data_IF_049620511009
#
_entry.id   IF_049620511009
#
_cell.length_a   1.000
_cell.length_b   1.000
_cell.length_c   1.000
_cell.angle_alpha   90.00
_cell.angle_beta   90.00
_cell.angle_gamma   90.00
#
_symmetry.space_group_name_H-M   'P 1'
#
loop_
_entity.id
_entity.type
_entity.pdbx_description
1 polymer ?
#
# COMPACT_ATOMS: atom_id res chain seq x y z
N UNK A 1 5.15 -35.03 7.99
CA UNK A 1 6.04 -33.81 7.54
C UNK A 1 5.35 -32.84 6.74
N UNK A 2 4.47 -32.40 7.53
CA UNK A 2 3.88 -30.96 6.27
C UNK A 2 3.35 -30.43 7.91
N UNK A 3 3.83 -28.82 8.01
CA UNK A 3 3.08 -27.72 8.65
C UNK A 3 3.40 -26.79 8.54
N UNK A 4 4.27 -26.56 7.42
CA UNK A 4 5.24 -25.05 7.38
C UNK A 4 4.46 -24.27 6.21
N UNK A 5 3.69 -24.91 5.10
CA UNK A 5 2.97 -23.81 4.15
C UNK A 5 2.05 -23.44 4.29
N UNK A 6 0.83 -23.50 5.30
CA UNK A 6 -0.39 -22.89 5.87
C UNK A 6 -0.44 -22.03 6.09
N UNK A 7 0.74 -21.31 7.25
CA UNK A 7 0.63 -20.23 8.29
C UNK A 7 0.92 -19.19 7.42
N UNK A 8 1.84 -19.18 6.56
CA UNK A 8 2.17 -18.28 5.79
C UNK A 8 1.25 -17.33 5.06
N UNK A 9 0.26 -18.27 4.28
CA UNK A 9 -1.13 -17.66 3.47
C UNK A 9 -2.10 -17.19 4.22
N UNK A 10 -2.02 -17.69 5.32
CA UNK A 10 -3.48 -17.10 5.99
C UNK A 10 -2.92 -15.61 7.27
N UNK A 11 -1.55 -15.34 6.87
CA UNK A 11 -1.83 -14.08 7.34
C UNK A 11 -1.60 -12.52 6.26
N UNK A 12 -1.22 -13.34 5.06
CA UNK A 12 -1.81 -12.18 3.66
C UNK A 12 -3.21 -12.53 3.78
N UNK A 13 -4.25 -12.90 4.22
CA UNK A 13 -5.73 -13.02 4.43
C UNK A 13 -6.29 -12.30 5.62
N UNK A 14 -6.00 -12.34 6.43
CA UNK A 14 -6.17 -11.41 7.59
C UNK A 14 -5.58 -10.13 7.69
N UNK A 15 -5.55 -9.18 7.04
CA UNK A 15 -5.44 -7.87 7.21
C UNK A 15 -5.95 -7.38 5.98
N UNK A 16 -6.69 -6.83 5.90
CA UNK A 16 -7.16 -5.90 4.96
C UNK A 16 -6.18 -4.94 5.13
N UNK A 17 -4.72 -4.80 4.11
CA UNK A 17 -3.68 -4.20 4.38
C UNK A 17 -4.15 -2.86 4.53
N UNK A 18 -2.42 -2.18 4.89
CA UNK A 18 -2.81 -0.74 4.84
C UNK A 18 -2.78 -0.31 3.86
N UNK A 19 -2.21 -1.07 2.76
CA UNK A 19 -2.46 -0.80 1.21
C UNK A 19 -3.81 -1.06 0.99
N UNK A 20 -4.74 -1.94 1.14
CA UNK A 20 -5.56 -2.25 0.83
C UNK A 20 -6.69 -0.74 1.08
N UNK A 21 -6.63 -0.63 2.34
CA UNK A 21 -7.21 0.09 3.18
C UNK A 21 -7.40 1.65 2.65
N UNK A 22 -5.96 1.82 2.46
CA UNK A 22 -5.85 3.10 1.55
C UNK A 22 -5.90 3.16 0.01
N UNK A 23 -5.95 2.00 -0.72
CA UNK A 23 -6.86 1.69 -2.03
C UNK A 23 -8.45 1.99 -2.06
N UNK A 24 -9.52 1.68 -1.17
CA UNK A 24 -10.80 1.87 -0.56
C UNK A 24 -10.92 3.07 -0.01
N UNK A 25 -10.28 3.60 0.66
CA UNK A 25 -10.74 5.07 0.88
C UNK A 25 -10.39 5.87 -0.36
N UNK A 26 -9.18 5.90 -1.14
CA UNK A 26 -9.05 6.62 -2.74
C UNK A 26 -10.28 6.41 -3.14
N UNK A 27 -10.34 5.59 -3.41
CA UNK A 27 -11.97 4.71 -4.38
C UNK A 27 -13.08 5.25 -3.66
N UNK A 28 -13.30 5.46 -3.07
CA UNK A 28 -14.86 6.27 -2.13
C UNK A 28 -14.62 6.89 -2.49
N UNK A 29 -13.40 8.23 -2.12
CA UNK A 29 -13.06 9.92 -2.51
C UNK A 29 -12.97 10.07 -4.13
N UNK A 30 -13.54 9.25 -4.42
CA UNK A 30 -13.25 8.87 -6.21
C UNK A 30 -11.54 9.54 -7.19
N UNK A 31 -10.85 9.67 -6.27
CA UNK A 31 -9.79 10.31 -6.73
C UNK A 31 -8.79 9.13 -7.64
N UNK A 32 -7.84 9.70 -8.29
CA UNK A 32 -7.09 9.19 -9.23
C UNK A 32 -5.91 9.28 -8.69
N UNK A 33 -4.89 7.76 -8.78
CA UNK A 33 -3.58 7.63 -8.17
C UNK A 33 -2.53 8.46 -9.10
N UNK A 34 -3.02 9.10 -9.62
CA UNK A 34 -2.05 10.26 -10.30
C UNK A 34 -2.59 11.79 -9.65
N UNK A 35 -3.91 11.91 -8.97
CA UNK A 35 -4.28 12.86 -8.59
C UNK A 35 -3.23 12.80 -7.38
N UNK A 36 -3.38 11.85 -6.44
CA UNK A 36 -2.73 11.59 -5.40
C UNK A 36 -1.26 11.93 -5.13
N UNK A 37 -0.66 11.21 -6.67
CA UNK A 37 0.52 11.71 -6.80
C UNK A 37 1.29 12.70 -7.20
N UNK A 38 0.28 13.56 -7.50
CA UNK A 38 -0.02 14.91 -7.98
C UNK A 38 0.14 16.16 -6.61
N UNK A 39 -0.16 15.66 -5.35
CA UNK A 39 -0.93 15.96 -4.71
C UNK A 39 0.34 15.76 -3.72
N UNK A 40 1.21 14.49 -3.37
CA UNK A 40 1.67 13.95 -2.47
C UNK A 40 3.31 14.11 -2.88
N UNK A 41 3.48 14.46 -4.72
CA UNK A 41 4.52 14.20 -4.97
C UNK A 41 5.48 12.80 -4.90
N UNK A 42 4.57 12.04 -4.66
CA UNK A 42 4.97 10.41 -4.71
C UNK A 42 4.55 9.88 -6.03
N UNK A 43 5.56 9.12 -7.12
CA UNK A 43 5.41 8.43 -7.81
C UNK A 43 4.01 8.03 -8.19
N UNK A 44 3.24 7.74 -9.05
CA UNK A 44 2.11 6.47 -9.22
C UNK A 44 2.59 4.96 -9.13
N UNK A 45 3.82 4.50 -9.36
CA UNK A 45 4.45 3.41 -9.07
C UNK A 45 4.45 2.87 -7.61
N UNK A 46 4.96 3.62 -6.92
CA UNK A 46 5.32 3.76 -5.32
C UNK A 46 3.33 3.75 -4.29
N UNK A 47 2.60 4.43 -5.25
CA UNK A 47 1.65 4.55 -4.87
C UNK A 47 0.48 3.24 -4.82
N UNK A 48 0.63 2.53 -5.91
CA UNK A 48 0.37 1.44 -6.70
C UNK A 48 1.24 0.34 -5.71
N UNK A 49 2.52 0.10 -5.75
CA UNK A 49 3.15 -0.80 -4.95
C UNK A 49 2.39 -0.89 -3.75
N UNK A 50 2.15 0.49 -2.90
CA UNK A 50 1.54 0.71 -1.49
C UNK A 50 0.23 -0.06 -1.52
N UNK A 51 -0.65 0.10 -2.29
CA UNK A 51 -1.84 -0.39 -2.23
C UNK A 51 -1.76 -1.90 -2.87
N UNK A 52 -0.84 -2.55 -3.02
CA UNK A 52 -0.72 -3.68 -3.06
C UNK A 52 0.27 -4.45 -2.37
N UNK A 53 0.32 -3.82 -1.25
CA UNK A 53 1.81 -4.10 0.01
C UNK A 53 2.93 -4.42 -0.26
N UNK A 54 3.19 -4.20 -1.57
CA UNK A 54 4.40 -4.20 -2.28
C UNK A 54 5.67 -3.54 -1.83
N UNK A 55 6.00 -3.52 -0.41
CA UNK A 55 6.52 -2.39 0.14
C UNK A 55 8.57 -2.38 -0.49
N UNK A 56 9.01 -3.61 -0.51
CA UNK A 56 10.35 -4.25 -1.17
C UNK A 56 10.35 -3.24 -2.45
N UNK A 57 9.48 -2.71 -3.09
CA UNK A 57 9.35 -1.83 -4.82
C UNK A 57 9.16 -0.49 -4.58
N UNK A 58 9.29 0.11 -3.38
CA UNK A 58 9.53 1.33 -2.46
C UNK A 58 10.95 1.77 -3.00
N UNK A 59 11.50 3.18 -2.51
CA UNK A 59 13.08 3.03 -2.79
C UNK A 59 13.35 3.06 -1.37
N UNK A 60 13.73 1.75 -0.72
CA UNK A 60 14.46 1.68 0.57
C UNK A 60 13.11 2.03 1.85
N UNK A 61 13.21 0.97 2.80
CA UNK A 61 12.51 0.76 3.83
C UNK A 61 12.06 2.39 4.47
N UNK A 62 13.24 3.05 4.51
CA UNK A 62 13.14 4.37 5.50
C UNK A 62 11.86 5.09 5.26
N UNK A 63 11.85 5.03 3.39
CA UNK A 63 10.37 6.05 3.36
C UNK A 63 9.28 5.40 3.20
N UNK A 64 9.07 4.09 3.33
CA UNK A 64 7.68 3.29 3.63
C UNK A 64 6.96 4.18 4.51
N UNK A 65 7.06 4.35 5.37
CA UNK A 65 6.14 4.96 6.37
C UNK A 65 5.71 6.67 6.14
N UNK A 66 6.76 7.91 5.96
CA UNK A 66 6.74 8.87 4.72
C UNK A 66 5.61 8.68 4.06
N UNK A 67 5.66 7.79 3.06
CA UNK A 67 4.68 7.73 1.91
C UNK A 67 3.52 7.33 2.35
N UNK A 68 2.92 5.87 3.26
CA UNK A 68 1.40 5.89 3.58
C UNK A 68 1.35 6.98 4.45
N UNK A 69 2.13 7.39 5.32
CA UNK A 69 1.67 8.93 6.22
C UNK A 69 0.42 10.08 4.91
N UNK A 70 1.98 10.41 4.10
CA UNK A 70 1.79 11.58 2.90
C UNK A 70 0.47 11.24 2.51
N UNK A 71 0.14 9.38 1.64
CA UNK A 71 -0.94 9.19 1.39
C UNK A 71 -1.93 9.12 2.32
N UNK A 72 -1.96 9.21 3.30
CA UNK A 72 -3.18 8.80 4.33
C UNK A 72 -3.90 10.39 4.36
N UNK A 73 -3.16 11.58 3.56
CA UNK A 73 -3.05 12.63 4.27
C UNK A 73 -3.56 13.45 3.01
N UNK A 74 -3.83 12.98 1.79
CA UNK A 74 -3.96 13.36 0.39
C UNK A 74 -5.61 13.67 0.21
#
# INVERSE_FOLDING_TARGET
>A
MQYTARASEEKAARADGVGEFLRRERELRHISLDEVAERTKISRRYLEAIEAGQYERLPGEIFVRGFIRSYAQS
#
